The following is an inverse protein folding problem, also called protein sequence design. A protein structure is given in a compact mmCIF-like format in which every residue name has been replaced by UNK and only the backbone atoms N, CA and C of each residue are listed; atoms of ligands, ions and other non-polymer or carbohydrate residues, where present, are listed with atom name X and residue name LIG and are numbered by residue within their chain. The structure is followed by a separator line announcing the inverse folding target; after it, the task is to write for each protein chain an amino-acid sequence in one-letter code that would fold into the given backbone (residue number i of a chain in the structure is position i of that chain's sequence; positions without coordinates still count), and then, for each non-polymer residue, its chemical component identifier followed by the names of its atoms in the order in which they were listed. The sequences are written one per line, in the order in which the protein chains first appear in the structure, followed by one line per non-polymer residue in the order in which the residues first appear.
data_IF_534506291203
#
_entry.id   IF_534506291203
#
_cell.length_a   1.000
_cell.length_b   1.000
_cell.length_c   1.000
_cell.angle_alpha   90.00
_cell.angle_beta   90.00
_cell.angle_gamma   90.00
#
_symmetry.space_group_name_H-M   'P 1'
#
loop_
_entity.id
_entity.type
_entity.pdbx_description
1 polymer ?
#
# COMPACT_ATOMS: atom_id res chain seq x y z
N UNK A 1 -25.64 -61.64 8.40
CA UNK A 1 -25.68 -60.91 7.58
C UNK A 1 -26.50 -59.26 8.20
N UNK A 2 -26.06 -58.77 9.50
CA UNK A 2 -26.74 -57.57 9.84
C UNK A 2 -25.43 -56.28 9.58
N UNK A 3 -24.88 -56.51 8.68
CA UNK A 3 -23.20 -54.95 8.57
C UNK A 3 -23.88 -54.11 7.58
N UNK A 4 -24.90 -54.49 6.93
CA UNK A 4 -25.04 -54.01 6.02
C UNK A 4 -25.93 -52.71 6.18
N UNK A 5 -26.81 -52.75 7.39
CA UNK A 5 -27.56 -51.42 7.58
C UNK A 5 -26.55 -50.18 8.48
N UNK A 6 -25.95 -50.33 9.15
CA UNK A 6 -25.36 -49.68 9.68
C UNK A 6 -24.70 -48.81 9.31
N UNK A 7 -23.86 -49.63 8.34
CA UNK A 7 -23.03 -48.77 7.38
C UNK A 7 -23.35 -47.63 6.11
N UNK A 8 -24.79 -48.22 5.86
CA UNK A 8 -25.73 -46.95 4.75
C UNK A 8 -26.12 -46.12 6.13
N UNK A 9 -27.10 -46.40 7.58
CA UNK A 9 -26.70 -45.25 8.09
C UNK A 9 -25.71 -44.08 8.26
N UNK A 10 -24.68 -44.57 8.76
CA UNK A 10 -23.41 -43.79 8.87
C UNK A 10 -23.64 -42.77 7.72
N UNK A 11 -23.46 -43.63 6.53
CA UNK A 11 -23.31 -42.50 5.03
C UNK A 11 -24.08 -41.92 5.14
N UNK A 12 -25.43 -41.74 5.40
CA UNK A 12 -26.53 -40.98 5.08
C UNK A 12 -26.28 -39.83 6.34
N UNK A 13 -26.04 -39.64 7.24
CA UNK A 13 -25.46 -39.30 8.20
C UNK A 13 -24.90 -38.13 7.98
N UNK A 14 -23.39 -38.83 7.83
CA UNK A 14 -22.21 -38.05 7.08
C UNK A 14 -22.37 -37.33 6.09
N UNK A 15 -23.41 -37.74 5.19
CA UNK A 15 -23.46 -36.77 3.79
C UNK A 15 -24.93 -35.89 4.26
N UNK A 16 -25.64 -35.84 5.24
CA UNK A 16 -26.69 -34.98 6.12
C UNK A 16 -25.94 -33.79 6.65
N UNK A 17 -24.85 -34.50 7.24
CA UNK A 17 -24.16 -33.30 8.52
C UNK A 17 -23.47 -32.58 6.98
N UNK A 18 -22.69 -32.75 6.08
CA UNK A 18 -22.34 -31.93 5.12
C UNK A 18 -22.89 -30.90 4.29
N UNK A 19 -23.96 -31.42 4.33
CA UNK A 19 -25.07 -30.57 3.31
C UNK A 19 -25.25 -29.47 4.16
N UNK A 20 -25.87 -29.78 5.88
CA UNK A 20 -25.99 -28.70 6.91
C UNK A 20 -24.65 -27.71 7.21
N UNK A 21 -23.28 -28.21 6.93
CA UNK A 21 -22.86 -27.42 7.11
C UNK A 21 -22.15 -26.47 5.61
N UNK A 22 -22.26 -26.79 4.70
CA UNK A 22 -22.51 -25.80 3.37
C UNK A 22 -23.32 -25.18 3.23
N UNK A 23 -24.74 -25.45 4.19
CA UNK A 23 -25.97 -23.96 4.05
C UNK A 23 -25.64 -23.70 4.84
N UNK A 24 -25.19 -23.77 6.24
CA UNK A 24 -24.66 -23.04 7.19
C UNK A 24 -23.59 -21.72 6.87
N UNK A 25 -22.31 -22.49 5.98
CA UNK A 25 -21.64 -21.58 5.23
C UNK A 25 -21.65 -20.44 4.61
N UNK A 26 -22.86 -21.16 3.42
CA UNK A 26 -23.72 -20.65 2.54
C UNK A 26 -23.94 -19.06 2.54
N UNK A 27 -25.18 -19.58 3.95
CA UNK A 27 -25.95 -18.31 4.51
C UNK A 27 -24.77 -17.42 5.23
N UNK A 28 -24.38 -17.37 5.99
CA UNK A 28 -23.34 -16.32 6.52
C UNK A 28 -22.92 -15.55 5.45
N UNK A 29 -22.38 -15.87 4.31
CA UNK A 29 -21.78 -15.14 3.15
C UNK A 29 -23.08 -14.23 3.19
N UNK A 30 -24.77 -14.04 3.07
CA UNK A 30 -25.44 -13.74 2.69
C UNK A 30 -25.99 -12.53 3.49
N UNK A 31 -25.43 -12.48 4.30
CA UNK A 31 -25.43 -11.32 5.70
C UNK A 31 -25.04 -10.40 5.91
N UNK A 32 -23.95 -10.10 4.78
CA UNK A 32 -22.74 -9.28 4.97
C UNK A 32 -23.05 -8.18 3.59
N UNK A 33 -24.02 -8.33 3.12
CA UNK A 33 -24.44 -7.33 1.47
C UNK A 33 -25.11 -5.88 2.63
N UNK A 34 -24.02 -5.30 2.69
CA UNK A 34 -24.25 -4.14 3.31
C UNK A 34 -25.77 -3.44 2.85
N UNK A 35 -26.85 -3.29 3.18
CA UNK A 35 -27.78 -2.21 2.36
C UNK A 35 -27.60 -1.12 1.86
N UNK A 36 -27.76 -0.95 0.36
CA UNK A 36 -27.73 0.52 -0.17
C UNK A 36 -28.62 1.11 0.65
N UNK A 37 -28.67 1.85 1.18
CA UNK A 37 -29.40 2.81 2.04
C UNK A 37 -29.75 3.88 0.69
N UNK A 38 -30.98 3.60 0.27
CA UNK A 38 -31.93 4.73 -0.79
C UNK A 38 -32.53 5.60 0.08
N UNK A 39 -32.38 6.76 0.84
CA UNK A 39 -32.83 7.52 1.71
C UNK A 39 -32.43 8.70 1.06
N UNK A 40 -33.22 9.47 -0.38
CA UNK A 40 -33.20 10.80 -0.46
C UNK A 40 -33.66 11.68 0.38
N UNK A 41 -33.05 12.67 0.84
CA UNK A 41 -33.65 13.79 1.33
C UNK A 41 -32.84 15.10 1.25
N UNK A 42 -32.49 15.94 0.81
CA UNK A 42 -32.24 17.25 0.63
C UNK A 42 -32.85 18.20 2.04
N UNK A 43 -31.75 18.44 2.31
CA UNK A 43 -31.75 19.96 3.33
C UNK A 43 -30.53 20.12 3.41
N UNK A 44 -30.00 21.70 3.53
CA UNK A 44 -28.86 22.60 3.22
C UNK A 44 -28.14 22.41 4.85
N UNK A 45 -26.70 22.57 4.67
CA UNK A 45 -25.79 23.59 6.16
C UNK A 45 -26.10 22.62 7.32
N UNK A 46 -24.51 22.74 7.38
CA UNK A 46 -23.45 21.94 8.07
C UNK A 46 -22.00 22.20 8.06
N UNK A 47 -21.75 23.10 8.97
CA UNK A 47 -20.61 23.05 8.99
C UNK A 47 -18.97 22.32 8.49
N UNK A 48 -18.35 23.17 7.55
CA UNK A 48 -17.14 22.72 7.61
C UNK A 48 -15.89 22.50 8.57
N UNK A 49 -15.84 21.17 9.63
CA UNK A 49 -14.92 20.98 10.21
C UNK A 49 -13.28 20.75 9.42
N UNK A 50 -13.22 22.62 9.53
CA UNK A 50 -12.10 22.87 9.39
C UNK A 50 -10.89 21.88 10.41
N UNK A 51 -10.44 21.04 9.73
CA UNK A 51 -9.18 20.54 10.45
C UNK A 51 -7.93 20.93 10.30
N UNK A 52 -7.85 22.28 10.97
CA UNK A 52 -6.38 23.24 11.21
C UNK A 52 -5.39 22.44 11.80
N UNK A 53 -4.60 22.19 10.14
CA UNK A 53 -3.10 21.30 10.80
C UNK A 53 -2.58 22.53 11.59
N UNK A 54 -1.86 22.21 12.96
CA UNK A 54 -1.12 22.86 13.78
C UNK A 54 0.37 22.64 13.57
N UNK A 55 0.56 23.75 12.78
CA UNK A 55 1.70 23.79 11.82
C UNK A 55 2.59 23.81 13.53
N UNK A 56 3.86 22.92 13.94
CA UNK A 56 4.74 22.85 14.62
C UNK A 56 6.11 23.84 13.70
N UNK A 57 5.82 24.78 13.99
CA UNK A 57 6.99 25.41 13.82
C UNK A 57 8.20 25.62 15.39
N UNK A 58 9.02 24.55 14.88
CA UNK A 58 9.94 24.82 15.89
C UNK A 58 11.17 25.94 15.39
N UNK A 59 11.47 27.00 16.60
CA UNK A 59 12.45 27.86 16.00
C UNK A 59 14.13 27.39 16.51
N UNK A 60 14.93 27.63 15.28
CA UNK A 60 16.27 28.00 15.89
C UNK A 60 17.46 26.76 15.86
N UNK A 61 17.20 26.14 14.84
CA UNK A 61 18.87 25.58 15.03
C UNK A 61 19.15 25.72 13.33
N UNK A 62 20.29 26.83 13.85
CA UNK A 62 21.45 27.12 12.34
C UNK A 62 22.25 26.09 11.49
N UNK A 63 21.50 24.97 10.98
CA UNK A 63 22.22 23.98 10.35
C UNK A 63 22.91 24.72 9.03
N UNK A 64 24.31 24.91 9.29
CA UNK A 64 25.08 25.08 8.75
C UNK A 64 24.82 24.38 7.29
N UNK A 65 24.82 25.24 5.86
CA UNK A 65 24.77 25.48 4.99
C UNK A 65 25.90 24.54 4.29
N UNK A 66 26.51 23.63 4.24
CA UNK A 66 28.01 23.40 3.52
C UNK A 66 27.56 23.20 2.11
N UNK A 67 27.97 24.59 1.29
CA UNK A 67 27.78 24.83 -0.33
C UNK A 67 28.25 23.43 -1.07
N UNK A 68 27.39 22.76 -1.93
CA UNK A 68 27.79 22.20 -2.81
C UNK A 68 27.05 22.43 -3.98
N UNK A 69 27.00 23.15 -4.85
CA UNK A 69 26.75 23.71 -5.76
C UNK A 69 26.16 25.06 -6.19
N UNK A 70 26.81 26.26 -5.72
CA UNK A 70 26.56 27.50 -6.36
C UNK A 70 26.48 27.70 -7.71
N UNK A 71 25.65 27.42 -8.28
CA UNK A 71 25.84 27.79 -9.97
C UNK A 71 25.94 29.41 -10.04
N UNK A 72 27.33 29.81 -10.23
CA UNK A 72 27.55 31.16 -10.19
C UNK A 72 26.86 31.87 -11.78
N UNK A 73 26.27 32.11 -12.14
CA UNK A 73 25.70 32.94 -13.01
C UNK A 73 26.41 34.37 -13.21
N UNK A 74 27.51 34.19 -14.20
CA UNK A 74 28.00 35.47 -14.71
C UNK A 74 27.88 35.99 -16.07
N UNK A 75 27.14 36.74 -15.40
CA UNK A 75 26.30 37.90 -16.99
C UNK A 75 27.13 39.05 -17.35
N UNK A 76 27.57 38.96 -18.97
CA UNK A 76 28.23 40.07 -19.05
C UNK A 76 27.68 41.36 -19.68
N UNK A 77 28.13 42.22 -18.67
CA UNK A 77 27.18 43.32 -18.79
C UNK A 77 27.01 43.98 -20.31
N UNK A 78 28.21 44.00 -21.03
CA UNK A 78 28.42 45.06 -22.46
C UNK A 78 27.65 43.79 -23.59
N UNK A 79 27.47 42.64 -23.23
CA UNK A 79 27.01 41.93 -24.45
C UNK A 79 25.72 41.19 -24.27
N UNK A 80 24.92 41.47 -23.27
CA UNK A 80 24.07 40.31 -22.08
C UNK A 80 24.31 38.68 -22.37
N UNK A 81 25.34 38.01 -22.90
CA UNK A 81 25.37 36.84 -23.25
C UNK A 81 25.52 36.13 -21.42
N UNK A 82 25.11 34.98 -21.16
CA UNK A 82 25.31 34.06 -20.29
C UNK A 82 26.50 33.06 -20.52
N UNK A 83 27.58 33.59 -19.67
CA UNK A 83 28.66 32.43 -20.46
C UNK A 83 28.48 31.00 -19.19
N UNK A 84 27.86 30.25 -19.22
CA UNK A 84 28.26 29.44 -18.55
C UNK A 84 29.63 28.47 -18.16
N UNK A 85 30.09 29.36 -17.17
CA UNK A 85 31.32 28.53 -16.71
C UNK A 85 31.19 26.90 -16.94
N UNK A 86 32.18 25.96 -17.74
CA UNK A 86 31.59 24.53 -17.77
C UNK A 86 33.00 24.61 -16.46
N UNK A 87 32.85 24.28 -15.35
CA UNK A 87 33.50 23.83 -14.06
C UNK A 87 33.39 22.56 -14.40
N UNK A 88 34.61 21.53 -14.62
CA UNK A 88 34.34 20.20 -14.70
C UNK A 88 35.02 19.72 -13.14
N UNK A 89 33.58 19.01 -12.52
CA UNK A 89 33.65 18.46 -11.07
C UNK A 89 34.86 17.62 -11.24
N UNK A 90 35.49 17.82 -10.16
CA UNK A 90 36.81 16.97 -10.06
C UNK A 90 35.62 16.28 -8.72
N UNK A 91 35.29 14.66 -9.81
CA UNK A 91 34.40 13.83 -8.80
C UNK A 91 35.00 13.77 -6.96
N UNK A 92 34.49 13.59 -6.06
CA UNK A 92 34.34 13.07 -5.04
C UNK A 92 34.29 11.68 -4.95
N UNK A 93 35.43 10.98 -4.97
CA UNK A 93 35.32 9.79 -4.86
C UNK A 93 34.60 9.13 -3.65
N UNK A 94 33.58 8.40 -4.04
CA UNK A 94 32.94 7.26 -2.67
C UNK A 94 31.56 7.60 -2.24
N UNK A 95 30.63 8.53 -3.26
CA UNK A 95 29.45 8.58 -2.70
C UNK A 95 28.74 7.26 -3.31
N UNK A 96 28.91 6.09 -2.56
CA UNK A 96 28.03 5.06 -2.72
C UNK A 96 27.10 4.92 -2.12
N UNK A 97 26.40 5.60 -2.88
CA UNK A 97 24.62 5.74 -2.26
C UNK A 97 24.45 4.41 -2.47
N UNK A 98 23.99 4.36 -0.65
CA UNK A 98 23.14 2.88 -0.38
C UNK A 98 22.40 2.12 -1.33
N UNK A 99 23.06 1.20 -2.28
CA UNK A 99 22.10 0.84 -2.95
C UNK A 99 21.16 0.06 -2.67
N UNK A 100 19.43 0.40 -2.05
CA UNK A 100 18.84 -0.04 -1.59
C UNK A 100 18.24 -1.54 -2.81
N UNK A 101 18.10 -2.44 -1.89
CA UNK A 101 17.65 -3.60 -3.19
C UNK A 101 16.18 -3.64 -3.59
N UNK A 102 15.71 -3.06 -4.73
CA UNK A 102 14.46 -2.66 -5.26
C UNK A 102 14.18 -4.98 -5.32
N UNK A 103 12.86 -4.83 -4.43
CA UNK A 103 12.43 -6.49 -4.59
C UNK A 103 11.41 -6.49 -5.68
N UNK A 104 10.90 -5.83 -5.74
CA UNK A 104 9.73 -5.91 -7.08
C UNK A 104 8.79 -4.36 -6.97
N UNK A 105 8.15 -3.81 -8.05
CA UNK A 105 7.53 -2.65 -8.61
C UNK A 105 6.19 -3.48 -8.90
N UNK A 106 5.09 -2.79 -8.67
CA UNK A 106 3.74 -3.20 -9.24
C UNK A 106 3.38 -1.92 -9.31
N UNK A 107 2.14 -1.68 -10.98
CA UNK A 107 1.74 -0.64 -11.46
C UNK A 107 0.61 -1.37 -12.28
N UNK A 108 -0.58 -1.18 -11.51
CA UNK A 108 -1.95 -1.34 -11.74
C UNK A 108 -3.05 -0.58 -11.60
N UNK A 109 -4.13 -1.13 -12.48
CA UNK A 109 -5.45 -0.31 -12.23
C UNK A 109 -6.72 -0.77 -11.88
N UNK A 110 -6.85 -1.44 -10.63
CA UNK A 110 -7.49 -1.88 -9.96
C UNK A 110 -9.28 -1.54 -10.45
N UNK A 111 -9.70 -2.62 -11.27
CA UNK A 111 -11.51 -2.57 -10.81
C UNK A 111 -12.05 -2.48 -9.94
N UNK A 112 -13.52 -2.31 -9.32
CA UNK A 112 -14.29 -2.92 -8.92
C UNK A 112 -14.21 -4.47 -7.93
N UNK A 113 -13.99 -4.48 -7.27
CA UNK A 113 -14.10 -5.71 -6.58
C UNK A 113 -12.63 -6.97 -6.88
N UNK A 114 -11.67 -6.46 -8.14
CA UNK A 114 -10.45 -6.46 -8.40
C UNK A 114 -9.49 -6.74 -7.39
N UNK A 115 -8.00 -6.87 -7.58
CA UNK A 115 -6.93 -7.07 -6.86
C UNK A 115 -6.00 -7.34 -7.15
N UNK A 116 -4.39 -7.51 -6.98
CA UNK A 116 -3.61 -7.74 -7.50
C UNK A 116 -2.48 -8.33 -6.41
N UNK A 117 -2.21 -9.28 -6.10
CA UNK A 117 -1.00 -9.95 -5.21
C UNK A 117 0.01 -10.38 -5.77
N UNK A 118 1.00 -9.87 -5.18
CA UNK A 118 2.66 -10.38 -5.16
C UNK A 118 3.28 -10.81 -3.87
N UNK A 119 3.83 -11.74 -4.50
CA UNK A 119 4.65 -12.35 -3.23
C UNK A 119 6.29 -12.33 -3.08
N UNK A 120 7.14 -12.16 -2.09
CA UNK A 120 8.47 -12.07 -1.77
C UNK A 120 8.68 -13.28 -1.03
N UNK A 121 10.14 -13.45 -1.10
CA UNK A 121 10.79 -14.67 0.10
C UNK A 121 11.34 -13.38 0.96
N UNK A 122 11.36 -13.43 2.32
CA UNK A 122 12.13 -13.18 3.41
C UNK A 122 11.96 -13.41 4.49
N UNK A 123 13.81 -13.80 4.47
CA UNK A 123 14.41 -14.36 5.47
C UNK A 123 13.77 -13.32 6.94
N UNK A 124 13.85 -14.85 8.09
CA UNK A 124 14.23 -14.19 9.11
C UNK A 124 14.35 -13.50 9.88
N UNK A 125 13.54 -11.88 10.23
CA UNK A 125 14.01 -10.87 10.64
C UNK A 125 14.44 -9.96 9.63
N UNK A 126 14.54 -10.09 8.41
CA UNK A 126 14.82 -9.27 7.23
C UNK A 126 13.79 -8.15 7.21
N UNK A 127 14.46 -7.25 7.38
CA UNK A 127 13.18 -5.63 6.97
C UNK A 127 13.32 -5.44 5.69
N UNK A 128 12.23 -4.59 5.06
CA UNK A 128 11.27 -4.60 4.06
C UNK A 128 10.73 -3.34 4.37
N UNK A 129 11.00 -2.70 3.36
CA UNK A 129 10.07 -0.82 3.24
C UNK A 129 9.02 -1.29 1.72
N UNK A 130 7.52 -1.07 2.11
CA UNK A 130 6.51 -0.91 0.97
C UNK A 130 6.62 0.10 1.14
N UNK A 131 6.83 1.36 -0.47
CA UNK A 131 6.14 2.52 -0.90
C UNK A 131 5.05 2.48 -1.55
N UNK A 132 3.72 2.82 -1.22
CA UNK A 132 2.87 2.72 -1.77
C UNK A 132 2.37 3.97 -1.84
N UNK A 133 1.40 4.42 -3.42
CA UNK A 133 0.74 5.13 -4.18
C UNK A 133 -0.33 4.69 -4.67
N UNK A 134 -1.65 5.26 -3.86
CA UNK A 134 -3.09 5.12 -4.95
C UNK A 134 -3.19 6.56 -5.46
N UNK A 135 -4.27 6.50 -6.11
CA UNK A 135 -5.00 7.42 -6.70
C UNK A 135 -6.00 6.77 -7.27
N UNK A 136 -6.98 7.77 -6.87
CA UNK A 136 -8.55 7.36 -7.30
C UNK A 136 -9.73 7.70 -6.35
N UNK A 137 -10.86 7.65 -6.78
CA UNK A 137 -11.92 8.70 -5.79
C UNK A 137 -12.08 7.73 -4.68
N UNK A 138 -11.49 6.46 -4.55
CA UNK A 138 -12.22 5.00 -3.19
C UNK A 138 -10.65 4.93 -2.15
N UNK A 139 -11.15 3.89 -1.88
CA UNK A 139 -10.06 3.47 -0.97
C UNK A 139 -9.28 2.39 -1.09
N UNK A 140 -8.07 2.07 -0.49
CA UNK A 140 -6.98 0.99 -1.20
C UNK A 140 -6.87 -0.04 0.01
N UNK A 141 -7.67 -1.36 0.36
CA UNK A 141 -7.23 -2.24 0.91
C UNK A 141 -5.29 -2.71 0.83
N UNK A 142 -4.80 -2.69 1.52
CA UNK A 142 -3.73 -3.24 1.91
C UNK A 142 -3.51 -4.29 2.99
N UNK A 143 -3.21 -6.08 2.67
CA UNK A 143 -3.33 -6.87 3.75
C UNK A 143 -2.07 -7.71 3.23
N UNK A 144 -0.83 -7.67 4.37
CA UNK A 144 0.52 -8.76 4.51
C UNK A 144 0.08 -10.21 4.90
N UNK A 145 0.20 -10.99 4.56
CA UNK A 145 0.31 -12.65 5.10
C UNK A 145 1.99 -12.73 4.79
N UNK A 146 2.64 -13.80 5.97
CA UNK A 146 3.45 -14.51 5.99
C UNK A 146 5.31 -13.57 6.78
N UNK A 147 4.62 -12.26 7.11
CA UNK A 147 5.23 -11.49 7.42
C UNK A 147 4.75 -10.56 8.50
N UNK A 148 5.47 -10.16 9.56
CA UNK A 148 4.86 -8.49 10.56
C UNK A 148 5.13 -8.03 9.48
N UNK A 149 3.73 -6.95 9.79
CA UNK A 149 3.31 -6.05 9.36
C UNK A 149 2.11 -5.17 10.38
N UNK A 150 1.58 -3.43 10.05
CA UNK A 150 0.84 -3.21 10.46
C UNK A 150 -0.54 -3.37 10.04
N UNK A 151 -0.12 -4.46 8.61
CA UNK A 151 -1.26 -4.73 7.49
C UNK A 151 -2.25 -5.27 8.54
N UNK A 152 -3.67 -5.88 8.71
CA UNK A 152 -4.51 -5.00 7.08
C UNK A 152 -4.60 -3.51 7.73
N UNK A 153 -4.42 -2.46 6.20
CA UNK A 153 -4.77 -1.22 6.76
C UNK A 153 -5.46 -1.12 5.52
N UNK A 154 -6.64 0.54 5.39
CA UNK A 154 -7.05 0.51 4.64
C UNK A 154 -6.04 2.29 4.30
N UNK A 155 -6.13 2.92 2.87
CA UNK A 155 -5.79 4.13 2.51
C UNK A 155 -6.52 4.57 1.34
N UNK A 156 -6.44 5.95 1.80
CA UNK A 156 -7.31 6.91 0.99
C UNK A 156 -6.20 6.99 -0.13
N UNK A 157 -6.87 6.82 -1.62
CA UNK A 157 -6.56 7.04 -2.65
C UNK A 157 -6.47 8.57 -3.16
N UNK A 158 -5.98 9.64 -2.89
CA UNK A 158 -5.48 10.63 -2.70
C UNK A 158 -4.40 11.21 -3.11
N UNK A 159 -3.24 10.06 -3.59
CA UNK A 159 -2.21 10.57 -4.57
C UNK A 159 -0.86 10.50 -3.11
N UNK A 160 -1.01 10.18 -2.09
CA UNK A 160 -0.30 10.92 -1.15
C UNK A 160 0.51 9.52 -1.17
N UNK A 161 1.82 9.47 -0.45
CA UNK A 161 3.02 8.44 -0.57
C UNK A 161 2.50 8.08 1.01
N UNK A 162 2.38 6.36 1.47
CA UNK A 162 2.42 5.13 2.34
C UNK A 162 3.35 4.75 2.09
N UNK A 163 4.15 4.24 3.43
CA UNK A 163 5.38 3.77 3.36
C UNK A 163 5.10 2.76 4.67
N UNK A 164 5.24 1.50 4.87
CA UNK A 164 4.88 0.61 5.69
C UNK A 164 6.02 -0.23 6.02
N UNK A 165 6.51 -0.44 6.73
CA UNK A 165 7.85 -1.53 7.15
C UNK A 165 7.03 -3.31 7.22
N UNK A 166 7.97 -3.94 6.40
CA UNK A 166 7.52 -5.03 6.77
C UNK A 166 8.67 -6.25 6.88
N UNK A 167 8.38 -6.77 8.06
CA UNK A 167 9.42 -8.27 8.64
C UNK A 167 9.47 -9.03 8.33
N UNK A 168 10.01 -10.18 7.84
CA UNK A 168 10.06 -11.25 7.48
C UNK A 168 10.01 -11.90 8.51
N UNK A 169 9.26 -13.23 8.22
CA UNK A 169 9.20 -14.39 9.11
C UNK A 169 10.00 -15.90 9.10
N UNK A 170 10.70 -15.47 7.84
CA UNK A 170 11.82 -16.91 7.25
C UNK A 170 10.35 -17.70 6.14
N UNK A 171 9.70 -16.81 5.33
CA UNK A 171 9.01 -17.40 4.37
C UNK A 171 8.99 -16.59 3.54
N UNK A 172 7.64 -17.21 2.45
CA UNK A 172 7.12 -16.18 1.63
C UNK A 172 6.22 -15.28 2.11
N UNK A 173 6.35 -14.00 1.83
CA UNK A 173 5.38 -13.19 2.21
C UNK A 173 4.50 -12.91 1.19
N UNK A 174 2.95 -12.77 1.54
CA UNK A 174 1.95 -12.45 -0.13
C UNK A 174 1.56 -10.69 0.50
N UNK A 175 2.02 -9.97 -0.51
CA UNK A 175 1.34 -8.58 -0.11
C UNK A 175 -0.23 -8.88 -1.59
N UNK A 176 -1.60 -8.18 -1.15
CA UNK A 176 -2.60 -8.38 -1.43
C UNK A 176 -2.69 -6.41 -1.23
N UNK A 177 -2.78 -5.95 -2.47
CA UNK A 177 -3.62 -4.85 -2.57
C UNK A 177 -5.28 -5.13 -3.61
N UNK A 178 -6.13 -4.57 -2.86
CA UNK A 178 -7.60 -4.42 -3.73
C UNK A 178 -8.28 -2.93 -3.19
N UNK A 179 -9.22 -2.72 -4.27
CA UNK A 179 -10.40 -1.47 -4.06
C UNK A 179 -11.21 -1.80 -2.71
N UNK A 180 -11.42 -1.06 -1.16
CA UNK A 180 -12.27 -1.02 -0.36
C UNK A 180 -13.46 -0.98 -0.42
N UNK A 181 -14.13 -0.44 -1.75
CA UNK A 181 -14.80 0.03 -2.34
C UNK A 181 -15.61 -0.33 -3.94
N UNK A 182 -16.67 0.07 -4.57
CA UNK A 182 -16.77 -0.25 -5.82
C UNK A 182 -16.87 0.18 -6.93
N UNK A 183 -15.14 1.03 -6.58
CA UNK A 183 -14.75 2.15 -7.23
C UNK A 183 -13.03 1.79 -8.10
N UNK A 184 -13.07 2.11 -9.10
CA UNK A 184 -11.34 1.60 -9.54
C UNK A 184 -9.96 2.41 -9.17
N UNK A 185 -9.12 1.68 -8.72
CA UNK A 185 -8.23 2.50 -8.04
C UNK A 185 -6.90 2.41 -8.75
N UNK A 186 -5.78 3.38 -8.86
CA UNK A 186 -4.28 2.98 -9.52
C UNK A 186 -3.60 3.19 -8.56
N UNK A 187 -2.82 2.09 -8.62
CA UNK A 187 -1.82 1.56 -7.82
C UNK A 187 -0.65 1.44 -8.01
N UNK A 188 0.55 2.22 -7.36
CA UNK A 188 2.04 2.14 -7.55
C UNK A 188 2.77 1.38 -6.08
N UNK A 189 3.25 0.14 -6.18
CA UNK A 189 3.53 -0.31 -5.16
C UNK A 189 5.31 -0.72 -5.42
N UNK A 190 6.08 -0.36 -4.58
CA UNK A 190 7.59 -1.10 -4.51
C UNK A 190 7.43 -1.33 -3.31
N UNK A 191 8.52 -2.81 -3.17
CA UNK A 191 9.33 -3.63 -2.26
C UNK A 191 10.65 -3.26 -2.30
N UNK A 192 11.57 -2.51 -1.09
CA UNK A 192 12.49 -2.38 -0.84
C UNK A 192 13.19 -3.01 0.43
N UNK A 193 14.37 -3.91 -0.13
CA UNK A 193 14.65 -4.27 1.24
C UNK A 193 15.70 -3.79 1.63
N UNK A 194 15.58 -3.37 3.41
CA UNK A 194 16.51 -2.84 4.11
C UNK A 194 17.58 -3.80 4.75
N UNK A 195 18.60 -3.32 3.86
CA UNK A 195 19.83 -3.89 5.05
C UNK A 195 20.18 -3.44 6.39
#
# INVERSE_FOLDING_TARGET
MFVDAEHRLRGVLLAAVGVAALALGGWWWQTQTPEASSDGSAAPGGSSAVVQWRDYQEPGELVREAPAASAHMLIDERTGAVVRLHDEPMEPAGSTRPRSDLVWTEQARLPAGGGVVRQARMGPGERHLLRLRCTGPGELLVAVAGARSAAPITVACDGGLVTMEITGSGGPARLSFSPAGSESVEVEARLIALR
#
